data_IF_057163189553
#
_entry.id   IF_057163189553
#
_cell.length_a   1.000
_cell.length_b   1.000
_cell.length_c   1.000
_cell.angle_alpha   90.00
_cell.angle_beta   90.00
_cell.angle_gamma   90.00
#
_symmetry.space_group_name_H-M   'P 1'
#
loop_
_entity.id
_entity.type
_entity.pdbx_description
1 polymer ?
#
# COMPACT_ATOMS: atom_id res chain seq x y z
N UNK A 1 0.51 -7.34 -5.42
CA UNK A 1 1.14 -7.19 -4.07
C UNK A 1 -0.09 -5.74 -3.58
N UNK A 2 -1.06 -6.80 -2.99
CA UNK A 2 -2.06 -5.70 -2.72
C UNK A 2 -2.04 -4.61 -1.81
N UNK A 3 -2.51 -3.93 -2.02
CA UNK A 3 -3.42 -2.47 -1.10
C UNK A 3 -4.69 -2.92 -0.20
N UNK A 4 -5.03 -2.78 0.73
CA UNK A 4 -6.40 -2.48 1.63
C UNK A 4 -6.44 -1.71 2.13
N UNK A 5 -7.55 -0.53 1.58
CA UNK A 5 -7.47 0.55 2.65
C UNK A 5 -8.92 0.32 3.31
N UNK A 6 -8.77 -0.06 4.87
CA UNK A 6 -10.24 -0.27 5.78
C UNK A 6 -10.43 1.10 6.30
N UNK A 7 -11.69 1.84 6.30
CA UNK A 7 -12.55 3.00 7.07
C UNK A 7 -12.74 2.14 8.20
N UNK A 8 -12.70 3.02 9.20
CA UNK A 8 -13.21 2.42 10.36
C UNK A 8 -13.61 3.73 11.25
N UNK A 9 -15.31 3.95 10.62
CA UNK A 9 -16.01 4.88 11.31
C UNK A 9 -15.96 4.84 12.73
N UNK A 10 -15.50 5.81 13.34
CA UNK A 10 -15.27 5.95 14.93
C UNK A 10 -17.11 7.05 14.97
N UNK A 11 -18.20 6.37 15.37
CA UNK A 11 -19.41 6.89 15.45
C UNK A 11 -19.37 7.74 16.98
N UNK A 12 -18.76 9.08 16.85
CA UNK A 12 -18.90 9.95 18.13
C UNK A 12 -20.49 10.20 18.57
N UNK A 13 -20.71 9.25 19.51
CA UNK A 13 -22.24 9.36 19.80
C UNK A 13 -22.08 10.39 20.91
N UNK A 14 -23.30 11.47 20.08
CA UNK A 14 -23.23 12.52 21.52
C UNK A 14 -24.54 12.52 21.16
N UNK A 15 -25.16 12.61 22.75
CA UNK A 15 -25.99 12.53 23.74
C UNK A 15 -27.79 12.53 23.04
N UNK A 16 -28.45 11.72 23.30
CA UNK A 16 -29.82 11.88 23.62
C UNK A 16 -31.00 12.92 23.37
N UNK A 17 -30.79 13.75 22.48
CA UNK A 17 -32.11 14.66 22.37
C UNK A 17 -33.49 14.00 21.79
N UNK A 18 -34.27 13.53 22.42
CA UNK A 18 -35.65 13.02 21.74
C UNK A 18 -36.59 14.11 21.31
N UNK A 19 -36.27 14.04 19.68
CA UNK A 19 -37.13 14.74 18.53
C UNK A 19 -36.94 13.74 17.20
N UNK A 20 -38.18 13.55 17.15
CA UNK A 20 -38.79 12.89 15.74
C UNK A 20 -37.90 13.45 14.75
N UNK A 21 -36.54 13.77 14.18
CA UNK A 21 -36.41 14.10 13.03
C UNK A 21 -35.87 12.73 12.19
N UNK A 22 -36.42 13.31 10.91
CA UNK A 22 -35.76 12.41 9.70
C UNK A 22 -34.62 11.61 10.24
N UNK A 23 -33.91 10.12 10.32
CA UNK A 23 -32.93 9.46 9.80
C UNK A 23 -32.24 10.05 8.50
N UNK A 24 -31.96 10.98 8.32
CA UNK A 24 -30.88 11.14 7.48
C UNK A 24 -30.51 10.07 7.27
N UNK A 25 -30.34 9.20 5.84
CA UNK A 25 -29.66 8.46 5.07
C UNK A 25 -28.13 8.94 5.06
N UNK A 26 -27.23 8.53 5.96
CA UNK A 26 -25.96 9.00 6.25
C UNK A 26 -25.93 8.24 4.42
N UNK A 27 -25.14 9.43 3.68
CA UNK A 27 -24.64 9.30 2.41
C UNK A 27 -23.37 8.49 2.86
N UNK A 28 -23.36 7.60 2.75
CA UNK A 28 -22.22 6.87 2.33
C UNK A 28 -20.81 7.89 1.33
N UNK A 29 -19.62 8.55 1.90
CA UNK A 29 -19.08 9.32 1.68
C UNK A 29 -18.17 8.63 0.98
N UNK A 30 -18.51 8.90 -0.63
CA UNK A 30 -17.33 8.38 -1.51
C UNK A 30 -16.11 9.41 -1.86
N UNK A 31 -14.83 8.67 -1.07
CA UNK A 31 -13.51 9.66 -1.45
C UNK A 31 -13.11 8.90 -2.65
N UNK A 32 -12.45 9.71 -3.77
CA UNK A 32 -11.60 9.22 -4.49
C UNK A 32 -10.10 9.64 -3.95
N UNK A 33 -9.32 8.42 -4.20
CA UNK A 33 -8.03 8.94 -4.24
C UNK A 33 -7.10 8.75 -5.44
N UNK A 34 -6.70 9.88 -5.58
CA UNK A 34 -5.76 9.72 -6.71
C UNK A 34 -4.72 9.51 -6.74
N UNK A 35 -3.88 8.70 -7.56
CA UNK A 35 -2.34 8.20 -7.57
C UNK A 35 -1.30 9.66 -7.86
N UNK A 36 -0.67 9.63 -7.05
CA UNK A 36 0.63 10.26 -7.99
C UNK A 36 1.98 9.53 -8.02
N UNK A 37 2.00 8.86 -8.58
CA UNK A 37 3.26 7.77 -9.33
C UNK A 37 5.17 8.77 -9.12
N UNK A 38 4.62 9.70 -9.81
CA UNK A 38 5.79 10.56 -9.43
C UNK A 38 6.25 10.98 -7.98
N UNK A 39 5.27 11.15 -7.28
CA UNK A 39 5.67 11.36 -5.64
C UNK A 39 6.17 10.03 -5.44
N UNK A 40 5.64 8.61 -5.97
CA UNK A 40 6.19 7.54 -5.14
C UNK A 40 7.21 6.82 -5.42
N UNK A 41 7.54 5.88 -4.45
CA UNK A 41 9.15 5.39 -4.57
C UNK A 41 8.98 3.93 -3.75
N UNK A 42 10.00 3.02 -4.29
CA UNK A 42 10.60 1.83 -3.21
C UNK A 42 11.64 1.87 -3.77
N UNK A 43 12.44 1.15 -2.66
CA UNK A 43 13.68 1.05 -2.48
C UNK A 43 13.71 -0.42 -1.52
N UNK A 44 14.94 -0.70 -1.79
CA UNK A 44 15.33 -2.39 -1.78
C UNK A 44 16.94 -1.89 -1.16
N UNK A 45 17.20 -2.83 0.19
CA UNK A 45 18.43 -2.56 0.49
C UNK A 45 18.77 -4.15 0.71
N UNK A 46 19.74 -4.37 0.07
CA UNK A 46 20.22 -5.91 -0.19
C UNK A 46 20.75 -6.41 1.13
N UNK A 47 20.46 -7.27 1.94
CA UNK A 47 20.58 -7.54 3.35
C UNK A 47 21.60 -9.17 3.04
N UNK A 48 21.73 -9.40 2.40
CA UNK A 48 22.71 -10.73 2.26
C UNK A 48 21.90 -12.01 1.35
N UNK A 49 22.56 -13.06 1.25
CA UNK A 49 22.07 -14.19 -0.06
C UNK A 49 22.87 -14.76 -0.32
N UNK A 50 22.88 -16.26 -0.81
CA UNK A 50 23.46 -17.37 -1.31
C UNK A 50 23.57 -17.64 -2.69
N UNK A 51 24.55 -16.91 -3.44
CA UNK A 51 24.19 -17.30 -4.92
C UNK A 51 25.19 -18.22 -5.66
N UNK A 52 24.63 -18.85 -6.29
CA UNK A 52 25.09 -20.15 -6.85
C UNK A 52 26.54 -19.68 -8.19
N UNK A 53 25.97 -18.57 -8.69
CA UNK A 53 26.37 -17.71 -10.05
C UNK A 53 27.46 -16.13 -9.52
N UNK A 54 28.03 -16.12 -8.48
CA UNK A 54 28.18 -14.79 -8.09
C UNK A 54 27.48 -13.76 -8.16
N UNK A 55 26.57 -13.64 -8.71
CA UNK A 55 25.64 -12.14 -8.75
C UNK A 55 24.40 -13.20 -8.86
N UNK A 56 22.92 -13.19 -7.64
CA UNK A 56 22.06 -12.71 -7.88
C UNK A 56 21.14 -11.64 -6.63
N UNK A 57 19.85 -11.44 -7.34
CA UNK A 57 19.68 -10.48 -6.09
C UNK A 57 17.85 -10.33 -6.78
N UNK A 58 17.25 -9.30 -5.80
CA UNK A 58 16.15 -8.94 -5.98
C UNK A 58 16.06 -7.27 -6.38
N UNK A 59 15.40 -7.22 -7.19
CA UNK A 59 14.94 -5.41 -7.61
C UNK A 59 13.37 -5.43 -7.52
N UNK A 60 12.80 -4.12 -6.83
CA UNK A 60 11.76 -3.72 -6.91
C UNK A 60 11.59 -2.55 -7.66
N UNK A 61 10.04 -2.31 -8.52
CA UNK A 61 10.07 -1.03 -9.13
C UNK A 61 8.75 -0.94 -8.58
N UNK A 62 7.85 0.38 -8.97
CA UNK A 62 7.25 0.59 -9.24
C UNK A 62 6.08 0.25 -10.05
N UNK A 63 4.86 -0.67 -9.53
CA UNK A 63 3.95 -1.52 -11.13
C UNK A 63 3.96 -0.87 -11.86
N UNK A 64 4.53 -1.52 -13.32
CA UNK A 64 3.79 -0.92 -14.56
C UNK A 64 2.37 -0.03 -14.93
N UNK A 65 1.69 -0.48 -14.39
CA UNK A 65 0.13 -0.84 -14.20
C UNK A 65 -0.43 0.59 -13.20
N UNK A 66 0.13 1.48 -12.59
CA UNK A 66 0.04 2.26 -11.60
C UNK A 66 0.57 3.53 -12.62
N UNK A 67 -0.37 4.62 -12.74
CA UNK A 67 0.01 5.55 -13.36
C UNK A 67 -0.58 6.88 -12.85
N UNK A 68 0.06 7.77 -12.74
CA UNK A 68 -0.63 9.14 -11.88
C UNK A 68 -2.08 9.37 -12.86
N UNK A 69 -2.77 9.56 -11.84
CA UNK A 69 -4.47 10.38 -12.25
C UNK A 69 -5.06 9.00 -12.39
N UNK A 70 -4.54 7.74 -12.00
CA UNK A 70 -5.06 6.70 -11.53
C UNK A 70 -6.28 7.10 -10.26
N UNK A 71 -7.87 7.01 -10.65
CA UNK A 71 -8.74 7.44 -9.23
C UNK A 71 -8.90 5.79 -8.93
N UNK A 72 -8.94 5.68 -7.29
CA UNK A 72 -9.89 4.51 -6.70
C UNK A 72 -10.40 5.33 -5.69
N UNK A 73 -12.12 4.92 -6.37
CA UNK A 73 -12.89 5.51 -5.24
C UNK A 73 -13.38 4.19 -4.60
N UNK A 74 -13.54 4.68 -3.19
CA UNK A 74 -13.94 4.04 -2.04
C UNK A 74 -15.47 4.34 -1.51
N UNK A 75 -16.25 3.40 -1.35
CA UNK A 75 -17.28 3.37 -0.73
C UNK A 75 -17.09 3.12 0.78
N UNK A 76 -18.24 3.71 1.82
CA UNK A 76 -18.01 3.07 3.36
C UNK A 76 -17.71 1.17 3.08
N UNK A 77 -16.84 0.92 3.73
CA UNK A 77 -16.52 -0.66 4.37
C UNK A 77 -15.65 -1.03 2.57
N UNK A 78 -15.67 -0.42 1.63
CA UNK A 78 -14.93 -0.91 0.48
C UNK A 78 -13.60 -1.01 0.40
N UNK A 79 -13.41 -2.18 0.19
CA UNK A 79 -11.24 -2.38 -0.24
C UNK A 79 -10.74 -1.83 -1.77
N UNK A 80 -10.11 -1.19 -2.08
CA UNK A 80 -9.42 -1.43 -2.96
C UNK A 80 -8.23 -1.70 -3.34
N UNK A 81 -7.96 -2.71 -4.30
CA UNK A 81 -7.03 -3.37 -4.30
C UNK A 81 -5.96 -3.00 -5.91
N UNK A 82 -5.31 -2.74 -5.88
CA UNK A 82 -3.97 -2.46 -7.05
C UNK A 82 -2.46 -2.86 -6.70
N UNK A 83 -1.94 -2.97 -7.61
CA UNK A 83 -0.52 -3.89 -8.04
C UNK A 83 0.38 -2.27 -8.03
N UNK A 84 1.16 -1.98 -6.68
CA UNK A 84 1.90 -1.07 -6.30
C UNK A 84 3.47 -1.17 -6.54
N UNK A 85 3.76 -2.43 -6.91
CA UNK A 85 4.95 -2.93 -6.68
C UNK A 85 5.23 -4.39 -7.31
N UNK A 86 6.22 -4.10 -8.08
CA UNK A 86 6.69 -5.43 -9.19
C UNK A 86 8.06 -5.84 -8.55
N UNK A 87 8.34 -7.06 -8.36
CA UNK A 87 9.56 -7.62 -7.99
C UNK A 87 9.98 -8.10 -9.00
N UNK A 88 11.62 -8.19 -9.23
CA UNK A 88 11.94 -9.14 -10.35
C UNK A 88 13.42 -9.74 -9.71
N UNK A 89 13.90 -10.90 -10.32
CA UNK A 89 14.88 -11.53 -9.76
C UNK A 89 15.95 -11.62 -10.92
N UNK A 90 16.92 -11.89 -10.66
CA UNK A 90 18.32 -12.60 -11.08
C UNK A 90 19.40 -13.38 -10.57
N UNK A 91 20.02 -14.02 -11.41
CA UNK A 91 20.52 -15.69 -11.00
C UNK A 91 19.86 -16.42 -10.62
N UNK A 92 20.43 -17.40 -9.68
CA UNK A 92 19.83 -18.84 -8.78
C UNK A 92 20.92 -18.73 -7.56
N UNK A 93 20.14 -18.68 -6.77
CA UNK A 93 20.20 -18.91 -5.38
C UNK A 93 19.17 -18.31 -4.41
N UNK A 94 19.70 -17.76 -3.15
CA UNK A 94 18.46 -17.16 -2.26
C UNK A 94 19.20 -15.79 -2.16
N UNK A 95 17.75 -14.57 -1.83
CA UNK A 95 18.39 -13.29 -1.64
C UNK A 95 17.52 -12.65 -0.48
N UNK A 96 17.63 -11.86 0.29
CA UNK A 96 17.22 -11.06 1.73
C UNK A 96 17.10 -9.54 1.55
N UNK A 97 16.06 -8.87 1.46
CA UNK A 97 16.35 -7.62 1.58
C UNK A 97 15.60 -7.16 2.55
N UNK A 98 15.66 -5.51 2.76
CA UNK A 98 14.80 -4.68 3.52
C UNK A 98 13.82 -3.62 2.50
N UNK A 99 13.02 -3.46 2.41
CA UNK A 99 12.24 -2.72 1.57
C UNK A 99 11.71 -1.47 2.45
N UNK A 100 11.55 -0.29 1.89
CA UNK A 100 10.64 1.30 2.21
C UNK A 100 9.92 1.17 0.77
N UNK A 101 8.84 1.62 0.95
CA UNK A 101 8.05 1.85 -0.20
C UNK A 101 7.39 3.58 0.18
N UNK A 102 6.64 4.19 -0.46
CA UNK A 102 5.76 5.08 -0.34
C UNK A 102 5.64 5.03 -1.63
N UNK A 103 3.55 5.46 -1.36
CA UNK A 103 2.52 5.67 -2.25
C UNK A 103 2.19 7.16 -1.81
N UNK A 104 1.90 7.90 -2.87
CA UNK A 104 1.56 9.46 -2.80
C UNK A 104 0.83 9.51 -4.25
N UNK A 105 -0.71 9.84 -2.87
CA UNK A 105 -1.58 10.46 -3.63
C UNK A 105 -1.78 11.95 -3.99
N UNK A 106 -2.47 12.34 -5.07
CA UNK A 106 -2.67 13.91 -5.67
C UNK A 106 -3.75 14.38 -4.53
N UNK A 107 -4.51 13.74 -4.68
CA UNK A 107 -6.03 14.28 -4.18
C UNK A 107 -6.67 12.50 -3.19
N UNK A 108 -7.22 12.82 -2.42
CA UNK A 108 -6.36 13.84 -0.98
C UNK A 108 -4.94 14.16 -0.97
N UNK A 109 -4.02 14.82 -1.07
CA UNK A 109 -2.37 15.14 -0.86
C UNK A 109 -2.48 14.19 0.65
N UNK A 110 -1.71 13.23 0.50
CA UNK A 110 -1.49 12.29 1.58
C UNK A 110 -0.30 11.17 1.16
N UNK A 111 0.26 10.28 1.83
CA UNK A 111 0.83 9.76 1.31
C UNK A 111 1.31 8.30 2.65
N UNK A 112 1.47 7.27 2.13
CA UNK A 112 1.44 5.99 2.86
C UNK A 112 2.79 5.61 2.56
N UNK A 113 3.60 5.23 3.38
CA UNK A 113 4.83 4.65 3.70
C UNK A 113 4.63 3.54 4.52
N UNK A 114 5.94 2.59 4.26
CA UNK A 114 5.83 1.29 4.56
C UNK A 114 7.28 0.93 4.81
N UNK A 115 7.55 0.05 5.85
CA UNK A 115 8.71 -0.75 5.61
C UNK A 115 8.40 -2.14 6.09
N UNK A 116 9.51 -3.01 5.55
CA UNK A 116 9.81 -4.27 5.52
C UNK A 116 10.86 -4.75 5.12
N UNK A 117 11.02 -6.66 5.28
CA UNK A 117 11.90 -7.32 4.96
C UNK A 117 11.32 -8.46 4.83
N UNK A 118 12.06 -9.03 3.18
CA UNK A 118 11.68 -10.17 2.74
C UNK A 118 13.25 -11.16 2.69
N UNK A 119 12.62 -12.15 2.06
CA UNK A 119 13.46 -13.09 1.22
C UNK A 119 13.00 -13.76 -0.22
N UNK A 120 13.90 -14.12 -0.84
CA UNK A 120 13.25 -14.66 -2.52
C UNK A 120 13.97 -15.77 -2.56
N UNK A 121 13.68 -17.00 -3.35
CA UNK A 121 14.83 -18.00 -3.56
C UNK A 121 14.48 -17.43 -5.70
N UNK A 122 15.16 -17.77 -5.64
CA UNK A 122 16.24 -17.20 -7.37
C UNK A 122 16.13 -18.46 -8.20
N UNK A 123 15.66 -18.74 -9.30
CA UNK A 123 16.27 -19.71 -10.38
C UNK A 123 15.99 -19.62 -11.46
N UNK A 124 17.13 -19.33 -12.28
CA UNK A 124 17.43 -19.30 -13.32
C UNK A 124 16.59 -17.84 -13.80
N UNK A 125 17.47 -17.00 -12.89
CA UNK A 125 16.88 -15.25 -13.04
C UNK A 125 15.67 -14.81 -12.65
N UNK A 126 14.85 -15.90 -12.61
CA UNK A 126 13.23 -15.60 -11.70
C UNK A 126 13.43 -15.68 -10.35
N UNK A 127 12.46 -14.99 -9.53
CA UNK A 127 11.86 -15.14 -8.34
C UNK A 127 10.44 -16.39 -8.41
N UNK A 128 11.00 -17.58 -7.61
CA UNK A 128 10.28 -19.10 -7.68
C UNK A 128 9.51 -19.03 -6.40
N UNK A 129 9.90 -18.07 -5.23
CA UNK A 129 9.28 -18.66 -4.28
C UNK A 129 10.31 -17.56 -3.32
N UNK A 130 8.95 -16.92 -2.27
CA UNK A 130 9.55 -15.65 -1.92
C UNK A 130 8.46 -15.49 -0.51
N UNK A 131 8.94 -14.65 0.22
CA UNK A 131 8.20 -14.06 1.51
C UNK A 131 8.50 -12.63 1.76
N UNK A 132 7.35 -11.56 1.85
CA UNK A 132 7.72 -10.28 2.65
C UNK A 132 6.63 -10.14 3.24
N UNK A 133 7.39 -9.28 4.83
CA UNK A 133 6.93 -9.05 5.87
C UNK A 133 7.29 -7.72 6.48
N UNK A 134 5.73 -7.25 6.11
CA UNK A 134 5.95 -5.75 6.57
C UNK A 134 6.00 -5.35 7.76
N UNK A 135 7.06 -4.47 8.49
CA UNK A 135 7.21 -3.99 9.68
C UNK A 135 6.10 -2.97 10.17
N UNK A 136 5.90 -2.12 9.43
CA UNK A 136 5.00 -1.34 9.66
C UNK A 136 4.42 -0.28 7.83
N UNK A 137 2.90 -0.39 8.43
CA UNK A 137 2.68 0.28 6.91
C UNK A 137 1.24 1.70 7.88
N UNK A 138 1.43 2.74 7.44
CA UNK A 138 0.44 3.82 7.95
C UNK A 138 0.45 5.08 6.76
N UNK A 139 -0.48 5.91 6.95
CA UNK A 139 -0.54 7.65 6.71
C UNK A 139 1.31 8.40 6.99
N UNK A 140 2.03 8.29 6.18
CA UNK A 140 3.39 9.05 6.34
C UNK A 140 3.39 10.67 6.15
N UNK A 141 2.42 10.77 5.81
CA UNK A 141 1.83 12.65 5.61
C UNK A 141 0.67 13.01 5.11
N UNK A 142 0.34 13.94 5.80
CA UNK A 142 -1.38 14.79 5.01
C UNK A 142 -2.44 14.55 5.85
N UNK A 143 -3.80 14.99 5.61
CA UNK A 143 -5.14 14.38 6.43
C UNK A 143 -5.83 13.96 5.82
N UNK A 144 -6.71 13.00 6.29
CA UNK A 144 -7.82 12.14 5.58
C UNK A 144 -9.02 13.60 5.52
N UNK A 145 -9.69 13.42 4.40
CA UNK A 145 -11.03 14.43 4.76
C UNK A 145 -11.86 14.14 5.92
N UNK A 146 -12.64 14.99 6.51
CA UNK A 146 -13.47 14.69 7.40
C UNK A 146 -14.25 13.99 7.59
N UNK A 147 -14.54 12.61 8.56
CA UNK A 147 -15.47 11.64 8.17
C UNK A 147 -14.64 10.57 7.52
N UNK A 148 -13.73 10.33 7.44
CA UNK A 148 -12.71 9.64 6.46
C UNK A 148 -11.74 8.99 7.22
N UNK A 149 -12.33 7.58 8.07
CA UNK A 149 -11.55 6.43 8.48
C UNK A 149 -10.72 5.99 7.56
N UNK A 150 -9.51 5.65 7.84
CA UNK A 150 -8.77 5.34 6.60
C UNK A 150 -7.12 4.21 7.04
N UNK A 151 -7.48 2.86 6.88
CA UNK A 151 -6.36 1.55 7.02
C UNK A 151 -5.37 0.86 6.20
N UNK A 152 -4.76 1.50 6.10
CA UNK A 152 -3.39 0.71 4.66
C UNK A 152 -2.88 -0.24 5.08
N UNK A 153 -2.88 -1.11 4.50
CA UNK A 153 -2.02 -2.47 4.65
C UNK A 153 -1.51 -2.80 3.32
N UNK A 154 -0.51 -3.17 3.22
CA UNK A 154 0.68 -3.58 2.44
C UNK A 154 0.75 -5.12 1.91
N UNK A 155 0.33 -5.60 1.32
CA UNK A 155 0.25 -7.55 1.18
C UNK A 155 1.25 -8.27 0.19
#
# INVERSE_FOLDING_TARGET
MRIEILQTVRMAGLSLVTGLGFAGAASAATVDFVVDRSGSSVTLTDTGGICIFSRCGVSASLASGLHTGDTYSFSDAGSAAFDFLTFTGRGTGTDTFGIQALLKFSSPDISVGGTGAGGAVLAIGNIVAGVLNWTSVGLSSGTLPEGVDASFAFQ
#
